data_IF_132358102337
#
_entry.id   IF_132358102337
#
_cell.length_a   1.000
_cell.length_b   1.000
_cell.length_c   1.000
_cell.angle_alpha   90.00
_cell.angle_beta   90.00
_cell.angle_gamma   90.00
#
_symmetry.space_group_name_H-M   'P 1'
#
loop_
_entity.id
_entity.type
_entity.pdbx_description
1 polymer ?
#
# COMPACT_ATOMS: atom_id res chain seq x y z
N UNK A 1 -11.50 -3.89 -2.31
CA UNK A 1 -10.19 -4.40 -2.43
C UNK A 1 -9.11 -3.78 -0.99
N UNK A 2 -9.36 -2.90 -0.61
CA UNK A 2 -9.04 -2.21 0.60
C UNK A 2 -9.18 -3.10 1.46
N UNK A 3 -10.33 -3.45 1.74
CA UNK A 3 -10.56 -4.37 3.50
C UNK A 3 -9.63 -5.75 2.76
N UNK A 4 -9.51 -6.01 1.82
CA UNK A 4 -8.67 -7.51 1.73
C UNK A 4 -7.42 -7.40 1.97
N UNK A 5 -6.57 -6.42 1.31
CA UNK A 5 -5.15 -5.37 1.69
C UNK A 5 -5.46 -5.27 3.03
N UNK A 6 -5.90 -4.55 3.95
CA UNK A 6 -5.93 -4.69 4.92
C UNK A 6 -5.98 -5.44 5.92
N UNK A 7 -6.42 -6.76 5.93
CA UNK A 7 -6.77 -7.93 6.04
C UNK A 7 -5.49 -9.07 6.16
N UNK A 8 -5.00 -8.99 4.56
CA UNK A 8 -3.80 -9.75 4.02
C UNK A 8 -2.39 -8.84 5.24
N UNK A 9 -2.27 -7.68 5.52
CA UNK A 9 -1.35 -6.98 5.71
C UNK A 9 -1.86 -7.13 7.43
N UNK A 10 -2.71 -6.95 7.99
CA UNK A 10 -2.48 -7.27 9.35
C UNK A 10 -2.19 -8.86 9.96
N UNK A 11 -3.12 -9.70 9.18
CA UNK A 11 -2.74 -10.87 9.30
C UNK A 11 -2.44 -11.98 9.12
N UNK A 12 -1.60 -11.48 7.56
CA UNK A 12 -0.72 -12.50 6.90
C UNK A 12 0.79 -11.38 7.14
N UNK A 13 1.04 -10.54 6.43
CA UNK A 13 2.20 -10.27 6.55
C UNK A 13 2.63 -9.77 7.89
N UNK A 14 1.53 -9.09 8.90
CA UNK A 14 1.89 -9.37 10.48
C UNK A 14 1.58 -10.35 11.04
N UNK A 15 2.13 -11.80 10.12
CA UNK A 15 1.43 -12.89 10.26
C UNK A 15 2.55 -14.05 10.80
N UNK A 16 1.85 -15.02 9.52
CA UNK A 16 2.62 -16.26 9.31
C UNK A 16 3.99 -16.13 8.18
N UNK A 17 3.75 -14.64 7.38
CA UNK A 17 4.36 -14.17 6.34
C UNK A 17 5.33 -12.87 6.86
N UNK A 18 5.68 -13.19 8.09
CA UNK A 18 6.24 -11.85 8.53
C UNK A 18 7.43 -11.94 8.00
N UNK A 19 8.62 -13.01 7.83
CA UNK A 19 9.54 -12.99 7.24
C UNK A 19 9.72 -12.71 6.14
N UNK A 20 8.86 -12.22 5.09
CA UNK A 20 8.60 -11.44 4.28
C UNK A 20 8.45 -10.17 4.26
N UNK A 21 7.69 -9.40 5.35
CA UNK A 21 7.43 -8.35 5.67
C UNK A 21 8.37 -7.38 6.62
N UNK A 22 9.17 -7.98 7.52
CA UNK A 22 10.08 -8.10 8.33
C UNK A 22 11.36 -6.78 7.69
N UNK A 23 11.85 -7.03 6.57
CA UNK A 23 12.91 -6.19 5.91
C UNK A 23 12.44 -5.15 5.44
N UNK A 24 10.66 -4.84 4.93
CA UNK A 24 9.96 -3.60 4.66
C UNK A 24 9.66 -2.52 5.78
N UNK A 25 9.73 -3.46 7.49
CA UNK A 25 9.71 -2.74 8.44
C UNK A 25 11.32 -1.99 8.76
N UNK A 26 12.25 -2.52 8.87
CA UNK A 26 13.85 -2.13 9.00
C UNK A 26 14.10 -1.54 7.43
N UNK A 27 14.20 -0.48 7.30
CA UNK A 27 14.66 0.08 5.88
C UNK A 27 16.16 -0.35 5.31
N UNK A 28 15.78 -1.26 4.26
CA UNK A 28 17.39 -1.70 4.22
C UNK A 28 17.24 -1.15 2.91
N UNK A 29 19.26 -0.64 2.49
CA UNK A 29 19.36 -0.43 1.12
C UNK A 29 19.50 -1.55 0.15
N UNK A 30 18.83 -1.17 -0.67
CA UNK A 30 18.97 -2.12 -2.02
C UNK A 30 17.66 -2.12 -2.76
N UNK A 31 17.53 -2.21 -4.34
CA UNK A 31 16.45 -2.46 -4.78
C UNK A 31 15.52 -3.54 -4.89
N UNK A 32 15.73 -4.51 -4.48
CA UNK A 32 14.37 -5.72 -3.97
C UNK A 32 14.12 -5.69 -2.82
N UNK A 33 13.37 -5.93 -2.38
CA UNK A 33 12.78 -6.41 -0.92
C UNK A 33 12.32 -7.76 -0.83
N UNK A 34 12.37 -8.57 0.26
CA UNK A 34 11.66 -9.53 0.41
C UNK A 34 10.03 -9.22 0.15
N UNK A 35 9.55 -8.18 0.89
CA UNK A 35 8.40 -7.85 0.83
C UNK A 35 8.08 -7.66 -0.92
N UNK A 36 8.44 -7.61 -1.79
CA UNK A 36 8.43 -7.87 -3.16
C UNK A 36 7.77 -9.45 -3.79
N UNK A 37 7.93 -10.18 -2.84
CA UNK A 37 6.75 -11.94 -2.82
C UNK A 37 5.49 -11.29 -2.63
N UNK A 38 5.21 -10.61 -1.90
CA UNK A 38 3.86 -9.96 -2.33
C UNK A 38 3.42 -9.23 -2.94
N UNK A 39 3.96 -8.77 -4.53
CA UNK A 39 3.47 -8.04 -5.55
C UNK A 39 3.32 -9.36 -6.11
N UNK A 40 3.99 -10.21 -6.34
CA UNK A 40 4.18 -11.75 -7.39
C UNK A 40 3.52 -12.44 -6.58
N UNK A 41 2.76 -12.77 -5.32
CA UNK A 41 1.35 -12.96 -4.76
C UNK A 41 0.06 -12.51 -5.32
N UNK A 42 0.29 -11.36 -5.86
CA UNK A 42 -1.07 -10.67 -6.17
C UNK A 42 -1.07 -10.63 -7.73
N UNK A 43 0.16 -10.50 -8.53
CA UNK A 43 0.40 -10.45 -9.74
C UNK A 43 -0.21 -12.19 -10.94
N UNK A 44 0.29 -12.65 -10.35
CA UNK A 44 -0.15 -14.08 -10.47
C UNK A 44 -1.38 -14.57 -10.35
N UNK A 45 -1.91 -14.28 -9.61
CA UNK A 45 -3.65 -14.78 -9.85
C UNK A 45 -3.97 -13.71 -10.71
N UNK A 46 -4.15 -12.03 -10.35
CA UNK A 46 -4.40 -11.41 -11.33
C UNK A 46 -4.72 -11.82 -12.41
N UNK A 47 -3.50 -12.47 -13.34
CA UNK A 47 -2.69 -12.42 -14.48
C UNK A 47 -3.48 -13.66 -15.23
N UNK A 48 -3.58 -14.69 -14.26
CA UNK A 48 -4.36 -15.96 -14.32
C UNK A 48 -5.58 -15.87 -14.46
N UNK A 49 -6.06 -14.89 -13.74
CA UNK A 49 -7.90 -14.81 -13.81
C UNK A 49 -7.88 -13.94 -15.01
N UNK A 50 -7.49 -13.39 -15.39
CA UNK A 50 -7.19 -12.10 -16.80
C UNK A 50 -6.98 -13.46 -17.88
N UNK A 51 -6.26 -14.23 -18.07
CA UNK A 51 -5.82 -14.59 -19.47
C UNK A 51 -6.77 -16.50 -19.10
N UNK A 52 -7.15 -17.18 -18.01
CA UNK A 52 -8.07 -17.98 -17.87
C UNK A 52 -9.47 -17.71 -18.48
N UNK A 53 -10.07 -16.71 -17.64
CA UNK A 53 -11.07 -16.02 -18.31
C UNK A 53 -10.66 -15.62 -19.62
N UNK A 54 -10.50 -14.62 -20.15
CA UNK A 54 -10.62 -14.34 -21.47
C UNK A 54 -10.63 -15.81 -22.90
N UNK A 55 -9.60 -17.05 -22.20
CA UNK A 55 -9.53 -18.08 -23.16
C UNK A 55 -10.95 -18.79 -23.10
N UNK A 56 -11.70 -18.91 -21.91
CA UNK A 56 -12.98 -19.56 -21.68
C UNK A 56 -14.60 -18.84 -21.91
N UNK A 57 -13.91 -17.18 -22.09
CA UNK A 57 -15.12 -16.27 -22.45
C UNK A 57 -16.03 -16.40 -21.69
N UNK A 58 -15.73 -15.84 -20.27
CA UNK A 58 -16.08 -16.33 -18.54
C UNK A 58 -15.50 -14.24 -18.16
N UNK A 59 -16.28 -14.01 -18.02
CA UNK A 59 -15.43 -12.11 -18.16
C UNK A 59 -15.97 -12.12 -16.37
N UNK A 60 -16.41 -12.80 -15.74
CA UNK A 60 -16.00 -12.47 -13.81
C UNK A 60 -15.01 -12.54 -13.77
N UNK A 61 -13.92 -13.63 -13.85
CA UNK A 61 -12.62 -13.79 -13.39
C UNK A 61 -11.81 -12.95 -13.75
N UNK A 62 -12.08 -12.31 -15.29
CA UNK A 62 -11.65 -11.26 -16.21
C UNK A 62 -11.44 -10.13 -15.17
N UNK A 63 -12.94 -9.44 -14.84
CA UNK A 63 -12.95 -8.31 -14.09
C UNK A 63 -12.23 -8.18 -12.66
N UNK A 64 -12.36 -9.56 -12.07
CA UNK A 64 -11.33 -9.80 -11.07
C UNK A 64 -10.33 -9.31 -11.09
N UNK A 65 -9.60 -10.22 -12.06
CA UNK A 65 -8.44 -9.77 -12.18
C UNK A 65 -8.24 -8.88 -12.87
N UNK A 66 -8.85 -7.55 -13.14
CA UNK A 66 -8.19 -6.26 -13.33
C UNK A 66 -9.03 -5.66 -12.04
N UNK A 67 -9.53 -6.23 -11.49
CA UNK A 67 -9.63 -5.09 -10.32
C UNK A 67 -8.51 -5.46 -9.15
N UNK A 68 -7.63 -7.01 -9.04
CA UNK A 68 -6.71 -6.72 -8.19
C UNK A 68 -4.95 -6.06 -9.10
N UNK A 69 -5.43 -6.19 -10.38
CA UNK A 69 -4.07 -5.26 -10.97
C UNK A 69 -4.31 -4.04 -10.89
N UNK A 70 -5.43 -3.30 -10.79
CA UNK A 70 -5.78 -1.81 -10.34
C UNK A 70 -5.63 -1.07 -9.14
N UNK A 71 -5.81 -2.27 -8.18
CA UNK A 71 -5.62 -2.10 -7.04
C UNK A 71 -3.77 -2.10 -6.52
N UNK A 72 -3.54 -3.36 -7.05
CA UNK A 72 -1.82 -3.69 -7.24
C UNK A 72 -1.34 -2.32 -7.31
N UNK A 73 -1.24 -2.22 -8.70
CA UNK A 73 -0.87 -0.71 -9.40
C UNK A 73 -1.06 0.25 -8.24
N UNK A 74 -2.21 1.14 -8.30
CA UNK A 74 -2.24 2.22 -7.01
C UNK A 74 -1.57 1.94 -5.99
N UNK A 75 -1.56 0.35 -5.50
CA UNK A 75 -1.00 0.31 -3.72
C UNK A 75 0.83 0.87 -4.11
N UNK A 76 1.57 -0.36 -5.44
CA UNK A 76 2.71 0.57 -5.96
C UNK A 76 3.26 1.98 -5.97
N UNK A 77 1.85 2.60 -6.60
CA UNK A 77 2.33 3.82 -7.15
C UNK A 77 2.28 4.81 -5.29
N UNK A 78 1.41 4.14 -4.73
CA UNK A 78 1.47 5.01 -3.42
C UNK A 78 2.60 4.52 -2.21
N UNK A 79 2.48 3.43 -2.01
CA UNK A 79 3.83 2.80 -0.97
C UNK A 79 5.02 2.79 -1.66
N UNK A 80 5.36 1.98 -2.86
CA UNK A 80 7.11 2.28 -3.35
C UNK A 80 7.55 3.59 -4.08
N UNK A 81 6.79 4.21 -4.72
CA UNK A 81 7.08 5.59 -5.44
C UNK A 81 6.67 6.78 -4.23
N UNK A 82 5.27 6.22 -3.95
CA UNK A 82 5.44 8.14 -3.35
C UNK A 82 5.86 7.74 -1.42
N UNK A 83 5.62 7.07 -1.16
CA UNK A 83 6.29 6.92 0.40
C UNK A 83 7.24 6.35 0.55
N UNK A 84 7.77 5.13 0.34
CA UNK A 84 9.02 4.45 0.39
C UNK A 84 10.33 5.01 -0.73
N UNK A 85 9.77 5.75 -1.67
CA UNK A 85 10.42 6.71 -2.95
C UNK A 85 11.72 5.35 -3.29
N UNK A 86 11.16 4.37 -3.44
CA UNK A 86 11.99 3.45 -4.07
C UNK A 86 12.53 4.13 -5.63
N UNK A 87 11.16 4.78 -5.97
CA UNK A 87 11.46 5.00 -7.64
C UNK A 87 11.00 6.79 -7.31
N UNK A 88 11.92 7.87 -8.07
CA UNK A 88 11.75 8.89 -7.25
C UNK A 88 11.21 9.85 -8.40
N UNK A 89 10.25 9.59 -9.28
CA UNK A 89 9.26 10.23 -10.11
C UNK A 89 8.28 10.87 -9.81
N UNK A 90 7.49 10.50 -8.49
CA UNK A 90 6.23 10.45 -8.15
C UNK A 90 6.97 11.35 -6.87
N UNK A 91 6.92 12.69 -6.31
CA UNK A 91 7.42 13.61 -5.57
C UNK A 91 6.45 14.70 -5.29
N UNK A 92 6.34 14.88 -3.59
CA UNK A 92 6.25 15.82 -3.26
C UNK A 92 4.06 16.62 -3.72
N UNK A 93 3.98 15.69 -3.70
CA UNK A 93 1.91 15.83 -3.85
C UNK A 93 1.76 16.71 -2.48
N UNK A 94 1.37 18.09 -2.53
CA UNK A 94 0.98 19.01 -1.50
C UNK A 94 -0.54 18.81 -1.04
N UNK A 95 -1.00 17.92 -1.19
CA UNK A 95 -2.78 17.77 -0.48
C UNK A 95 -2.89 16.72 1.00
N UNK A 96 -4.17 17.15 1.65
CA UNK A 96 -4.25 16.65 2.96
C UNK A 96 -4.15 15.43 3.03
N UNK A 97 -4.77 14.58 1.83
CA UNK A 97 -4.67 13.15 1.68
C UNK A 97 -3.69 12.33 1.65
N UNK A 98 -2.77 13.09 0.71
CA UNK A 98 -1.35 12.56 0.68
C UNK A 98 -0.80 12.40 1.76
N UNK A 99 -0.67 13.30 2.30
CA UNK A 99 0.29 13.71 3.75
C UNK A 99 -0.45 12.78 4.76
N UNK A 100 -1.94 12.73 4.93
CA UNK A 100 -2.63 11.52 5.25
C UNK A 100 -1.90 10.25 5.07
N UNK A 101 -2.00 9.42 4.14
CA UNK A 101 -1.13 8.46 3.78
C UNK A 101 0.16 8.25 4.44
N UNK A 102 1.21 9.07 3.92
CA UNK A 102 2.25 8.80 4.29
C UNK A 102 2.69 9.23 5.97
N UNK A 103 1.63 10.47 6.86
CA UNK A 103 1.35 10.04 8.21
C UNK A 103 1.30 8.85 8.79
N UNK A 104 -0.13 7.89 8.18
CA UNK A 104 -0.57 6.87 8.91
C UNK A 104 0.51 5.88 8.87
N UNK A 105 1.46 5.54 7.03
CA UNK A 105 1.92 4.79 6.98
C UNK A 105 3.61 4.94 8.03
N UNK A 106 3.84 5.90 8.24
CA UNK A 106 5.02 6.24 8.96
C UNK A 106 4.84 5.99 10.39
N UNK A 107 3.35 6.19 10.80
CA UNK A 107 3.20 5.18 12.38
C UNK A 107 2.89 4.44 12.46
N UNK A 108 2.52 3.54 11.36
CA UNK A 108 2.63 1.73 10.66
C UNK A 108 3.90 1.35 11.16
N UNK A 109 5.07 2.19 10.46
CA UNK A 109 6.46 1.87 10.87
C UNK A 109 7.37 2.02 11.85
N UNK A 110 6.84 2.54 12.85
CA UNK A 110 7.24 3.33 13.64
C UNK A 110 7.28 1.75 14.82
N UNK A 111 6.51 0.72 14.27
CA UNK A 111 6.59 -0.30 15.36
C UNK A 111 7.18 -1.42 14.18
N UNK A 112 8.36 -1.48 14.75
CA UNK A 112 8.85 -2.60 14.20
C UNK A 112 9.19 -3.78 14.12
N UNK A 113 7.85 -4.59 15.11
CA UNK A 113 7.98 -6.12 14.90
C UNK A 113 6.29 -6.03 14.89
N UNK A 114 5.70 -7.09 15.03
CA UNK A 114 4.34 -7.82 14.52
C UNK A 114 3.55 -7.71 15.25
N UNK A 115 3.79 -7.31 16.53
CA UNK A 115 2.41 -7.62 17.49
C UNK A 115 1.89 -6.08 17.94
N UNK A 116 2.00 -4.90 17.20
CA UNK A 116 1.97 -3.43 18.14
C UNK A 116 1.66 -2.42 16.83
N UNK A 117 1.84 -3.20 15.50
CA UNK A 117 1.50 -2.64 14.55
C UNK A 117 -0.04 -1.58 14.10
N UNK A 118 -0.14 -0.09 14.34
CA UNK A 118 -1.20 0.09 13.64
C UNK A 118 -1.05 0.86 12.54
N UNK A 119 -2.80 1.21 12.14
CA UNK A 119 -2.72 1.92 10.67
C UNK A 119 -2.35 0.44 9.37
N UNK A 120 -3.00 -0.29 9.62
CA UNK A 120 -2.48 -1.66 8.30
C UNK A 120 -3.20 -0.98 7.20
N UNK A 121 -3.68 0.11 6.74
CA UNK A 121 -4.70 0.14 5.94
C UNK A 121 -4.00 1.25 5.01
N UNK A 122 -3.79 1.23 3.54
CA UNK A 122 -3.11 2.01 2.63
C UNK A 122 -3.64 3.16 1.88
N UNK A 123 -4.85 2.88 1.40
CA UNK A 123 -5.46 4.31 0.65
C UNK A 123 -6.68 4.69 1.43
N UNK A 124 -7.06 3.86 2.40
CA UNK A 124 -8.18 4.08 3.45
C UNK A 124 -7.38 4.59 4.70
N UNK A 125 -7.24 6.02 5.70
CA UNK A 125 -6.62 6.17 6.19
C UNK A 125 -7.38 6.76 7.87
N UNK A 126 -7.14 6.04 9.32
CA UNK A 126 -8.05 6.97 10.13
C UNK A 126 -7.97 8.47 9.86
N UNK A 127 -9.35 8.56 10.25
CA UNK A 127 -10.11 10.22 10.67
C UNK A 127 -9.30 11.33 10.58
N UNK A 128 -8.51 10.60 12.19
CA UNK A 128 -7.63 11.59 12.53
C UNK A 128 -6.71 11.80 12.19
N UNK A 129 -5.96 11.08 11.26
CA UNK A 129 -4.53 11.93 9.90
C UNK A 129 -5.22 12.50 9.44
N UNK A 130 -6.34 12.29 8.56
CA UNK A 130 -7.07 13.28 7.66
C UNK A 130 -7.08 14.81 8.10
N UNK A 131 -7.65 15.09 9.45
CA UNK A 131 -7.90 16.08 10.24
C UNK A 131 -6.80 17.14 10.38
N UNK A 132 -6.14 16.19 10.68
CA UNK A 132 -4.65 17.06 11.42
C UNK A 132 -3.88 17.22 9.99
N UNK A 133 -3.56 16.32 8.85
CA UNK A 133 -3.07 16.73 7.36
C UNK A 133 -3.74 18.12 7.37
N UNK A 134 -5.20 17.83 7.25
CA UNK A 134 -5.83 19.50 6.64
C UNK A 134 -5.80 20.45 7.20
N UNK A 135 -5.07 20.37 8.63
CA UNK A 135 -5.12 21.58 9.69
C UNK A 135 -3.50 22.10 9.18
N UNK A 136 -2.57 21.13 8.92
CA UNK A 136 -1.40 21.67 8.50
C UNK A 136 -1.49 22.44 7.27
N UNK A 137 -1.63 21.41 6.22
CA UNK A 137 -2.32 22.22 5.07
C UNK A 137 -3.05 23.66 4.90
N UNK A 138 -3.96 23.91 5.50
CA UNK A 138 -4.79 24.90 5.93
C UNK A 138 -3.69 26.17 6.75
N UNK A 139 -3.02 25.83 7.40
CA UNK A 139 -1.94 26.85 7.66
C UNK A 139 -0.65 27.08 7.27
N UNK A 140 -0.27 26.18 6.19
CA UNK A 140 0.92 26.18 5.38
C UNK A 140 0.39 27.89 3.97
N UNK A 141 -1.29 27.21 3.83
CA UNK A 141 -1.81 28.12 2.75
C UNK A 141 -2.19 29.67 3.16
N UNK A 142 -3.05 29.50 4.25
CA UNK A 142 -3.72 30.57 4.97
C UNK A 142 -2.03 32.02 5.49
N UNK A 143 -1.15 31.42 5.31
CA UNK A 143 0.09 32.22 5.63
C UNK A 143 0.96 33.14 4.49
N UNK A 144 -0.25 32.85 3.06
CA UNK A 144 0.49 32.61 1.99
C UNK A 144 0.00 33.84 1.05
#
# INVERSE_FOLDING_TARGET
>A
MEFMAWVTHRFVMHGPMWFFHADHHVEKPGFFERNDVFFLIYAIPSWLCIMLGMMANNYFPVWAGYGIAAYGFAYFMIHDVYIHRRFKWLRDIDHPYFMAIRKAHKVHHKHLGKARGECFGMLIVPRKYYTEAKTVFRRKYSKA
#
